data_IF_313388297504
#
_entry.id   IF_313388297504
#
_cell.length_a   1.000
_cell.length_b   1.000
_cell.length_c   1.000
_cell.angle_alpha   90.00
_cell.angle_beta   90.00
_cell.angle_gamma   90.00
#
_symmetry.space_group_name_H-M   'P 1'
#
loop_
_entity.id
_entity.type
_entity.pdbx_description
1 polymer ?
#
# COMPACT_ATOMS: atom_id res chain seq x y z
N UNK A 1 -3.25 15.52 10.18
CA UNK A 1 -2.90 15.91 9.04
C UNK A 1 -2.80 17.61 9.27
N UNK A 2 -3.44 18.15 10.25
CA UNK A 2 -3.38 18.99 11.16
C UNK A 2 -2.66 19.43 12.55
N UNK A 3 -2.57 18.06 13.26
CA UNK A 3 -1.84 17.63 13.88
C UNK A 3 -0.19 17.80 13.95
N UNK A 4 -0.14 17.44 12.62
CA UNK A 4 1.40 16.69 11.92
C UNK A 4 1.82 18.55 11.30
N UNK A 5 1.10 19.18 10.99
CA UNK A 5 1.56 20.29 10.67
C UNK A 5 2.09 21.05 11.90
N UNK A 6 0.86 21.57 12.67
CA UNK A 6 1.35 21.68 14.04
C UNK A 6 2.68 21.59 14.58
N UNK A 7 2.85 20.42 14.59
CA UNK A 7 4.52 19.32 15.08
C UNK A 7 5.38 19.94 14.20
N UNK A 8 5.33 20.66 13.25
CA UNK A 8 6.45 21.45 12.22
C UNK A 8 6.23 20.60 10.59
N UNK A 9 5.10 20.13 10.10
CA UNK A 9 5.21 19.12 9.49
C UNK A 9 6.02 18.12 9.01
N UNK A 10 6.18 18.25 7.19
CA UNK A 10 6.84 17.34 6.73
C UNK A 10 8.70 17.61 7.24
N UNK A 11 8.94 18.96 7.45
CA UNK A 11 9.68 19.55 7.63
C UNK A 11 10.50 19.16 9.32
N UNK A 12 9.49 19.15 10.46
CA UNK A 12 9.84 18.39 11.49
C UNK A 12 10.31 16.36 11.22
N UNK A 13 9.20 16.08 10.63
CA UNK A 13 9.77 14.52 10.26
C UNK A 13 11.19 14.48 9.75
N UNK A 14 11.41 15.42 8.80
CA UNK A 14 13.27 14.94 8.07
C UNK A 14 14.32 15.50 8.77
N UNK A 15 12.97 16.58 9.97
CA UNK A 15 14.48 17.21 11.12
C UNK A 15 14.64 15.43 11.85
N UNK A 16 13.63 14.97 12.52
CA UNK A 16 13.83 14.18 13.37
C UNK A 16 15.04 12.50 12.51
N UNK A 17 14.53 12.44 11.12
CA UNK A 17 15.30 11.25 10.09
C UNK A 17 16.88 11.84 10.05
N UNK A 18 16.96 13.13 9.80
CA UNK A 18 18.43 13.90 10.04
C UNK A 18 19.20 13.72 11.38
N UNK A 19 18.26 14.16 12.86
CA UNK A 19 18.79 14.00 13.72
C UNK A 19 19.39 12.32 13.87
N UNK A 20 18.55 11.21 13.14
CA UNK A 20 18.49 10.53 13.70
C UNK A 20 20.05 9.95 12.42
N UNK A 21 20.50 10.69 11.70
CA UNK A 21 21.70 10.17 10.57
C UNK A 21 21.01 9.45 9.25
N UNK A 22 19.46 9.42 9.24
CA UNK A 22 18.66 8.68 7.90
C UNK A 22 18.66 9.20 7.15
N UNK A 23 19.31 10.69 6.62
CA UNK A 23 19.03 11.21 5.69
C UNK A 23 20.56 11.73 4.50
N UNK A 24 20.11 11.84 3.44
CA UNK A 24 21.79 12.30 2.79
C UNK A 24 21.29 14.05 2.49
N UNK A 25 22.21 14.80 3.46
CA UNK A 25 22.58 16.03 3.59
C UNK A 25 22.97 16.85 2.37
N UNK A 26 23.55 16.53 1.49
CA UNK A 26 23.91 17.05 0.28
C UNK A 26 22.93 17.40 -1.20
N UNK A 27 21.93 17.01 -1.15
CA UNK A 27 20.82 16.51 -2.20
C UNK A 27 20.13 18.60 -1.86
N UNK A 28 20.25 19.07 -2.79
CA UNK A 28 19.61 20.40 -3.00
C UNK A 28 18.14 20.70 -2.99
N UNK A 29 17.03 21.10 -2.74
CA UNK A 29 15.67 21.32 -2.82
C UNK A 29 15.56 22.27 -4.07
N UNK A 30 14.32 22.42 -4.58
CA UNK A 30 14.30 23.30 -5.57
C UNK A 30 14.42 24.75 -5.57
N UNK A 31 14.78 25.31 -4.00
CA UNK A 31 14.89 26.77 -3.80
C UNK A 31 16.56 26.85 -3.57
N UNK A 32 17.12 25.48 -4.09
CA UNK A 32 18.60 25.38 -4.22
C UNK A 32 19.98 25.27 -3.02
N UNK A 33 18.76 24.74 -1.78
CA UNK A 33 18.81 24.87 -0.46
C UNK A 33 19.38 23.14 -0.43
N UNK A 34 20.64 22.89 0.33
CA UNK A 34 20.75 21.77 1.11
C UNK A 34 19.85 21.52 2.60
N UNK A 35 20.22 20.10 2.61
CA UNK A 35 18.93 19.70 3.71
C UNK A 35 18.94 20.08 4.82
N UNK A 36 20.30 20.73 5.88
CA UNK A 36 20.31 21.79 6.54
C UNK A 36 20.17 22.71 6.79
N UNK A 37 20.67 23.34 5.76
CA UNK A 37 19.97 25.08 5.50
C UNK A 37 18.44 24.83 5.51
N UNK A 38 18.07 24.12 4.97
CA UNK A 38 16.60 24.02 4.67
C UNK A 38 15.75 23.90 6.54
N UNK A 39 16.24 22.74 7.00
CA UNK A 39 16.02 22.75 8.25
C UNK A 39 16.37 24.08 9.17
N UNK A 40 17.75 24.37 9.20
CA UNK A 40 17.95 25.25 9.82
C UNK A 40 16.61 26.79 10.00
N UNK A 41 15.98 26.84 9.04
CA UNK A 41 15.01 27.60 8.30
C UNK A 41 14.05 27.36 8.74
N UNK A 42 13.51 26.44 8.61
CA UNK A 42 11.75 25.78 8.84
C UNK A 42 11.66 24.64 10.14
N UNK A 43 12.63 23.59 10.52
CA UNK A 43 12.64 22.93 11.54
C UNK A 43 11.89 23.53 12.98
N UNK A 44 10.64 23.21 13.21
CA UNK A 44 10.12 24.57 14.40
C UNK A 44 10.85 24.12 15.94
N UNK A 45 12.03 23.04 15.98
CA UNK A 45 12.79 22.75 17.24
C UNK A 45 14.42 23.41 16.83
N UNK A 46 14.60 23.77 15.70
CA UNK A 46 15.84 24.30 15.38
C UNK A 46 15.56 26.06 14.83
N UNK A 47 14.78 26.13 14.74
CA UNK A 47 14.54 27.75 14.05
C UNK A 47 13.70 28.93 15.07
N UNK A 48 14.95 29.98 14.80
CA UNK A 48 14.13 31.00 15.85
C UNK A 48 13.27 32.31 14.67
N UNK A 49 13.09 31.49 13.77
CA UNK A 49 12.29 32.26 13.31
C UNK A 49 10.52 32.61 13.62
N UNK A 50 10.06 33.32 13.89
CA UNK A 50 8.90 33.44 14.95
C UNK A 50 7.53 33.56 13.51
N UNK A 51 8.07 33.69 12.60
CA UNK A 51 7.23 33.90 11.34
C UNK A 51 6.97 32.30 10.63
N UNK A 52 7.80 31.62 10.97
CA UNK A 52 7.51 30.22 10.53
C UNK A 52 7.40 29.84 11.72
N UNK A 53 7.85 29.95 12.90
CA UNK A 53 6.47 29.00 13.91
C UNK A 53 5.14 29.17 13.95
N UNK A 54 4.57 30.33 13.48
CA UNK A 54 3.41 31.47 13.70
C UNK A 54 2.53 30.25 12.14
N UNK A 55 3.53 30.00 11.21
CA UNK A 55 3.03 29.54 10.09
C UNK A 55 2.86 28.01 10.39
N UNK A 56 3.22 27.37 11.35
CA UNK A 56 3.20 25.95 11.75
C UNK A 56 1.98 26.00 12.73
N UNK A 57 1.76 27.20 13.36
CA UNK A 57 0.56 27.32 13.87
C UNK A 57 -0.87 27.44 13.64
N UNK A 58 -0.69 27.03 12.19
CA UNK A 58 -2.08 27.19 11.22
C UNK A 58 -3.23 26.15 12.28
N UNK A 59 -4.09 26.95 12.03
CA UNK A 59 -5.23 25.54 13.20
C UNK A 59 -6.02 25.41 12.18
N UNK A 60 -7.31 24.18 12.30
CA UNK A 60 -8.53 24.27 11.84
C UNK A 60 -9.90 25.48 12.19
N UNK A 61 -10.05 26.25 11.83
CA UNK A 61 -11.18 26.97 12.08
C UNK A 61 -12.09 26.31 13.26
N UNK A 62 -12.69 25.07 12.60
CA UNK A 62 -13.90 24.13 12.82
C UNK A 62 -15.74 24.97 12.46
N UNK A 63 -14.79 26.16 11.68
CA UNK A 63 -16.21 27.06 10.89
C UNK A 63 -16.47 26.66 9.68
N UNK A 64 -17.41 26.57 9.55
CA UNK A 64 -18.16 26.44 7.94
C UNK A 64 -17.78 27.40 7.26
N UNK A 65 -16.71 27.59 6.33
CA UNK A 65 -16.93 28.78 5.18
C UNK A 65 -17.15 28.47 3.63
N UNK A 66 -17.77 29.18 2.76
CA UNK A 66 -17.44 29.19 1.50
C UNK A 66 -16.79 29.88 0.69
N UNK A 67 -15.75 30.91 1.14
CA UNK A 67 -14.98 31.48 0.88
C UNK A 67 -13.45 31.02 0.86
N UNK A 68 -12.79 30.45 0.22
CA UNK A 68 -11.52 30.29 -0.06
C UNK A 68 -10.44 30.71 0.90
N UNK A 69 -9.42 30.12 1.34
CA UNK A 69 -8.61 31.23 2.27
C UNK A 69 -9.21 32.25 3.15
N UNK A 70 -10.37 31.80 3.64
CA UNK A 70 -10.89 33.28 4.44
C UNK A 70 -10.79 33.14 6.05
N UNK A 71 -9.96 31.62 6.38
CA UNK A 71 -9.70 31.24 7.90
C UNK A 71 -8.20 31.64 8.33
N UNK A 72 -7.84 32.19 9.25
CA UNK A 72 -6.41 32.93 10.13
C UNK A 72 -6.27 32.39 11.41
N UNK A 73 -7.27 31.39 11.53
CA UNK A 73 -7.34 30.43 12.67
C UNK A 73 -5.86 29.77 13.30
N UNK A 74 -5.74 29.91 14.31
CA UNK A 74 -4.19 29.50 14.87
C UNK A 74 -4.26 28.90 16.17
N UNK A 75 -3.68 27.75 15.94
CA UNK A 75 -3.34 26.91 17.69
C UNK A 75 -2.66 27.69 19.02
N UNK A 76 -2.69 28.17 19.74
CA UNK A 76 -1.88 28.23 20.71
C UNK A 76 -0.54 28.19 20.80
N UNK A 77 -0.27 27.27 20.63
CA UNK A 77 1.10 26.67 20.76
C UNK A 77 1.13 25.31 19.75
N UNK A 78 2.80 24.99 19.20
CA UNK A 78 2.65 24.09 18.54
C UNK A 78 3.04 22.91 19.31
N UNK A 79 3.34 21.94 18.21
CA UNK A 79 3.42 20.46 19.12
C UNK A 79 4.65 20.39 18.93
N UNK A 80 6.14 20.32 20.00
CA UNK A 80 7.27 20.54 20.05
C UNK A 80 7.68 19.33 20.69
N UNK A 81 6.85 18.02 21.51
CA UNK A 81 6.51 16.82 22.26
C UNK A 81 7.46 16.12 21.38
N UNK A 82 8.38 15.74 21.13
CA UNK A 82 9.35 14.51 20.60
C UNK A 82 9.15 13.39 21.05
N UNK A 83 8.60 13.11 22.33
CA UNK A 83 8.63 11.97 23.11
C UNK A 83 6.86 11.29 22.92
N UNK A 84 5.91 12.23 23.71
CA UNK A 84 4.50 12.20 23.15
C UNK A 84 3.60 12.46 22.06
N UNK A 85 4.42 13.73 21.05
CA UNK A 85 3.62 14.48 20.26
C UNK A 85 3.12 13.68 18.69
N UNK A 86 2.91 14.16 17.90
CA UNK A 86 2.63 13.55 16.99
C UNK A 86 3.91 13.51 15.90
N UNK A 87 4.98 14.28 15.88
CA UNK A 87 5.94 13.60 15.64
C UNK A 87 7.32 13.53 16.77
N UNK A 88 7.52 12.12 16.59
CA UNK A 88 8.21 11.08 18.04
C UNK A 88 9.49 11.14 17.38
N UNK A 89 10.77 11.24 18.07
CA UNK A 89 12.14 10.94 17.78
C UNK A 89 12.37 9.58 17.89
N UNK A 90 13.51 9.27 17.42
CA UNK A 90 14.12 7.93 16.88
C UNK A 90 13.85 6.90 18.50
N UNK A 91 14.06 7.52 19.42
CA UNK A 91 14.09 7.19 21.04
C UNK A 91 12.35 6.60 21.01
N UNK A 92 11.43 7.25 21.02
CA UNK A 92 10.16 7.58 20.92
C UNK A 92 9.61 6.68 19.85
N UNK A 93 10.12 6.40 18.97
CA UNK A 93 9.56 6.12 17.79
C UNK A 93 8.41 4.36 17.67
N UNK A 94 6.65 4.85 17.56
CA UNK A 94 6.41 3.63 17.76
C UNK A 94 6.84 2.19 17.41
N UNK A 95 7.43 2.27 16.43
CA UNK A 95 8.83 1.29 15.59
C UNK A 95 9.93 2.20 14.59
N UNK A 96 10.81 1.05 15.49
CA UNK A 96 11.87 1.26 14.56
C UNK A 96 12.27 0.94 13.36
N UNK A 97 11.24 -0.10 12.95
CA UNK A 97 11.45 -0.65 11.61
C UNK A 97 10.35 -0.22 10.87
N UNK A 98 10.21 0.14 9.42
CA UNK A 98 9.59 1.21 8.88
C UNK A 98 7.99 0.44 8.56
N UNK A 99 7.06 1.88 8.27
CA UNK A 99 5.67 1.43 8.04
C UNK A 99 4.52 0.36 6.90
N UNK A 100 6.20 0.06 6.14
CA UNK A 100 5.84 -0.66 4.69
C UNK A 100 6.82 -1.74 4.75
N UNK A 101 6.74 -2.78 4.16
CA UNK A 101 7.49 -3.99 4.02
C UNK A 101 7.15 -4.45 2.58
N UNK A 102 8.54 -4.98 1.74
CA UNK A 102 8.30 -5.43 0.71
C UNK A 102 8.64 -7.10 1.62
N UNK A 103 7.31 -8.31 0.72
CA UNK A 103 7.75 -9.36 0.89
C UNK A 103 7.68 -10.15 -0.06
N UNK A 104 8.48 -11.33 -0.31
CA UNK A 104 8.82 -11.84 -1.31
C UNK A 104 9.01 -13.67 -0.91
N UNK A 105 8.40 -14.64 -2.01
CA UNK A 105 8.24 -16.10 -2.14
C UNK A 105 8.14 -16.47 -2.91
N UNK A 106 7.50 -17.74 -3.46
CA UNK A 106 7.00 -18.40 -4.92
C UNK A 106 5.41 -17.99 -4.74
N UNK A 107 5.24 -17.24 -3.69
CA UNK A 107 3.40 -16.67 -3.87
C UNK A 107 3.60 -15.14 -4.92
N UNK A 108 4.86 -14.29 -4.62
CA UNK A 108 5.29 -13.11 -5.22
C UNK A 108 6.50 -13.40 -5.81
N UNK A 109 7.20 -13.93 -6.38
CA UNK A 109 8.70 -13.73 -7.00
C UNK A 109 9.46 -11.91 -7.15
N UNK A 110 9.04 -11.12 -7.56
CA UNK A 110 9.24 -9.86 -7.55
C UNK A 110 8.51 -9.04 -6.49
N UNK A 111 8.02 -9.65 -5.86
CA UNK A 111 7.66 -8.75 -4.45
C UNK A 111 5.99 -8.31 -4.00
N UNK A 112 5.43 -8.42 -2.90
CA UNK A 112 4.69 -7.07 -2.84
C UNK A 112 4.42 -6.51 -1.87
N UNK A 113 4.06 -5.84 -1.18
CA UNK A 113 4.26 -4.91 -0.42
C UNK A 113 2.66 -4.63 0.85
N UNK A 114 3.42 -4.71 1.80
CA UNK A 114 2.21 -4.69 3.38
C UNK A 114 2.92 -3.32 3.70
N UNK A 115 1.46 -2.90 4.50
CA UNK A 115 1.61 -1.53 4.88
C UNK A 115 1.74 -1.97 7.13
N UNK A 116 2.83 -2.30 6.98
CA UNK A 116 2.93 -2.83 8.27
C UNK A 116 2.64 -2.09 9.98
N UNK A 117 2.60 -0.57 9.18
CA UNK A 117 2.25 0.27 10.37
C UNK A 117 0.53 0.35 10.61
N UNK A 118 -0.14 -0.84 10.08
CA UNK A 118 -1.73 -0.69 9.99
C UNK A 118 -1.93 -2.40 10.49
N UNK A 119 -0.74 -2.85 10.69
CA UNK A 119 -1.13 -4.59 11.14
C UNK A 119 -0.73 -4.77 12.49
N UNK A 120 -2.04 -5.61 12.68
CA UNK A 120 -2.11 -6.22 14.16
C UNK A 120 -0.66 -6.78 14.74
N UNK A 121 0.06 -6.74 16.09
CA UNK A 121 1.14 -7.52 15.98
C UNK A 121 0.59 -9.08 16.46
N UNK A 122 -0.82 -9.33 16.69
CA UNK A 122 -1.15 -10.87 16.82
C UNK A 122 -1.27 -11.82 15.44
N UNK A 123 -0.68 -10.81 14.26
CA UNK A 123 -1.07 -11.51 12.57
C UNK A 123 -0.27 -10.82 11.87
N UNK A 124 1.29 -10.76 12.62
CA UNK A 124 2.46 -10.16 11.44
C UNK A 124 2.78 -11.97 11.25
N UNK A 125 2.53 -13.24 11.71
CA UNK A 125 2.99 -13.92 10.68
C UNK A 125 1.37 -14.69 10.61
N UNK A 126 0.98 -15.11 9.88
CA UNK A 126 -0.57 -15.54 9.11
C UNK A 126 -0.26 -16.66 8.07
N UNK A 127 -1.15 -18.06 8.38
CA UNK A 127 -1.02 -18.99 7.34
C UNK A 127 -3.11 -19.08 7.40
N UNK A 128 -3.14 -19.61 6.20
CA UNK A 128 -4.80 -19.59 6.16
C UNK A 128 -4.70 -20.17 4.60
N UNK A 129 -6.15 -20.74 4.72
CA UNK A 129 -6.67 -21.50 3.30
C UNK A 129 -7.29 -19.94 2.56
N UNK A 130 -6.60 -20.53 1.09
CA UNK A 130 -7.14 -19.39 0.30
C UNK A 130 -9.11 -19.05 -0.27
N UNK A 131 -9.35 -17.91 -0.42
CA UNK A 131 -10.76 -17.93 -0.84
C UNK A 131 -10.50 -16.98 -2.08
N UNK A 132 -10.59 -17.43 -3.34
CA UNK A 132 -10.02 -16.57 -4.91
C UNK A 132 -10.93 -16.17 -4.93
N UNK A 133 -10.84 -14.89 -5.16
CA UNK A 133 -12.13 -14.30 -6.38
C UNK A 133 -11.45 -13.34 -7.36
N UNK A 134 -11.71 -12.93 -8.61
CA UNK A 134 -11.56 -12.59 -10.05
C UNK A 134 -11.99 -11.50 -9.75
N UNK A 135 -12.61 -10.68 -8.77
CA UNK A 135 -13.06 -8.96 -9.43
C UNK A 135 -13.45 -8.51 -7.54
N UNK A 136 -13.23 -7.13 -7.39
CA UNK A 136 -13.42 -6.98 -6.24
C UNK A 136 -14.84 -6.98 -5.50
N UNK A 137 -16.00 -7.22 -6.87
CA UNK A 137 -17.43 -7.10 -6.83
C UNK A 137 -17.36 -8.45 -6.01
N UNK A 138 -17.18 -9.76 -6.63
CA UNK A 138 -17.22 -10.75 -6.28
C UNK A 138 -16.54 -10.98 -5.04
N UNK A 139 -15.15 -10.63 -4.36
CA UNK A 139 -14.76 -10.61 -2.99
C UNK A 139 -15.64 -9.59 -1.95
N UNK A 140 -16.09 -8.65 -2.27
CA UNK A 140 -17.28 -7.94 -1.81
C UNK A 140 -18.34 -8.92 -1.31
N UNK A 141 -19.00 -9.31 -2.67
CA UNK A 141 -20.05 -10.15 -2.11
C UNK A 141 -19.91 -11.11 -1.37
N UNK A 142 -19.30 -12.29 -1.55
CA UNK A 142 -18.35 -12.78 -0.36
C UNK A 142 -18.32 -12.81 1.12
N UNK A 143 -17.53 -11.38 1.26
CA UNK A 143 -17.30 -10.99 2.59
C UNK A 143 -18.54 -10.76 3.22
N UNK A 144 -19.74 -10.05 2.32
CA UNK A 144 -20.73 -9.51 3.06
C UNK A 144 -21.89 -10.31 3.25
N UNK A 145 -21.75 -11.70 2.18
CA UNK A 145 -22.34 -12.72 2.36
C UNK A 145 -21.85 -14.17 3.02
N UNK A 146 -20.88 -13.68 4.12
CA UNK A 146 -20.26 -14.30 5.10
C UNK A 146 -19.66 -15.74 4.33
N UNK A 147 -19.29 -15.79 3.20
CA UNK A 147 -18.63 -16.56 2.41
C UNK A 147 -17.28 -16.71 2.97
N UNK A 148 -16.23 -15.42 3.63
CA UNK A 148 -15.30 -15.43 4.29
C UNK A 148 -15.41 -15.73 5.57
N UNK A 149 -14.73 -16.51 6.25
CA UNK A 149 -14.59 -16.60 7.60
C UNK A 149 -12.84 -16.60 8.26
N UNK A 150 -13.34 -16.36 9.77
CA UNK A 150 -12.04 -16.22 10.49
C UNK A 150 -11.18 -16.95 10.18
N UNK A 151 -9.63 -17.05 9.48
CA UNK A 151 -8.68 -17.75 9.17
C UNK A 151 -7.94 -17.56 7.60
N UNK A 152 -9.41 -17.13 6.76
CA UNK A 152 -9.08 -17.06 5.71
C UNK A 152 -8.27 -16.12 5.21
N UNK A 153 -7.47 -16.38 3.89
CA UNK A 153 -6.70 -15.63 2.90
C UNK A 153 -7.49 -15.43 1.47
N UNK A 154 -8.31 -14.00 1.93
CA UNK A 154 -8.89 -13.74 0.25
C UNK A 154 -8.11 -13.22 -0.55
N UNK A 155 -8.02 -13.80 -1.80
CA UNK A 155 -7.22 -13.09 -2.66
C UNK A 155 -8.23 -12.68 -3.77
N UNK A 156 -7.85 -11.48 -3.79
CA UNK A 156 -8.30 -10.97 -5.31
C UNK A 156 -7.39 -10.89 -6.65
N UNK A 157 -7.73 -11.52 -7.70
CA UNK A 157 -6.76 -11.41 -8.68
C UNK A 157 -7.36 -11.26 -9.99
N UNK A 158 -6.68 -10.28 -10.99
CA UNK A 158 -6.83 -9.30 -12.34
C UNK A 158 -6.90 -8.47 -12.05
N UNK A 159 -6.36 -7.88 -10.84
CA UNK A 159 -6.73 -6.30 -10.47
C UNK A 159 -5.43 -5.09 -10.55
N UNK A 160 -4.33 -6.13 -10.96
CA UNK A 160 -3.01 -5.74 -11.54
C UNK A 160 -2.90 -4.52 -12.93
N UNK A 161 -1.97 -3.99 -12.89
CA UNK A 161 -1.94 -3.18 -14.21
C UNK A 161 -2.38 -3.68 -14.99
N UNK A 162 -2.32 -4.71 -15.98
CA UNK A 162 -2.59 -5.36 -17.13
C UNK A 162 -4.27 -5.91 -16.76
N UNK A 163 -4.42 -6.68 -15.71
CA UNK A 163 -5.46 -7.51 -15.57
C UNK A 163 -6.53 -6.61 -14.90
N UNK A 164 -6.72 -5.25 -14.79
CA UNK A 164 -7.62 -4.32 -14.39
C UNK A 164 -8.72 -4.03 -15.54
N UNK A 165 -7.80 -3.73 -16.43
CA UNK A 165 -6.74 -2.70 -16.58
C UNK A 165 -6.33 -1.39 -15.45
N UNK A 166 -5.56 -0.63 -15.21
CA UNK A 166 -5.09 0.17 -14.31
C UNK A 166 -4.81 0.22 -13.38
N UNK A 167 -4.40 -1.29 -12.16
CA UNK A 167 -4.24 -1.56 -11.07
C UNK A 167 -4.78 -0.65 -10.35
N UNK A 168 -6.53 -0.95 -10.21
CA UNK A 168 -7.29 -0.30 -9.03
C UNK A 168 -7.38 -0.15 -7.91
N UNK A 169 -7.63 0.90 -7.49
CA UNK A 169 -7.79 1.13 -5.93
C UNK A 169 -8.49 0.36 -5.08
N UNK A 170 -9.02 -0.40 -4.05
CA UNK A 170 -9.58 -1.08 -3.56
C UNK A 170 -9.58 -1.09 -2.22
N UNK A 171 -10.82 -0.04 -2.03
CA UNK A 171 -11.39 0.51 -0.27
C UNK A 171 -11.92 -0.63 0.40
N UNK A 172 -13.31 -1.28 -0.94
CA UNK A 172 -14.93 -1.87 -0.02
C UNK A 172 -14.43 -2.87 0.24
N UNK A 173 -13.14 -3.99 -0.14
CA UNK A 173 -12.98 -5.55 0.81
C UNK A 173 -12.24 -4.85 1.87
N UNK A 174 -11.57 -4.31 2.49
CA UNK A 174 -10.78 -4.03 3.53
C UNK A 174 -11.95 -3.21 4.49
N UNK A 175 -12.46 -2.59 4.04
CA UNK A 175 -13.63 -1.62 4.81
C UNK A 175 -14.95 -2.77 5.06
N UNK A 176 -15.23 -3.28 4.42
CA UNK A 176 -16.08 -4.47 4.56
C UNK A 176 -15.28 -5.70 5.56
N UNK A 177 -14.37 -5.90 5.53
CA UNK A 177 -13.75 -7.25 6.29
C UNK A 177 -13.53 -6.79 7.45
N UNK A 178 -13.52 -5.33 7.69
CA UNK A 178 -13.39 -4.53 8.92
C UNK A 178 -14.71 -5.05 9.68
N UNK A 179 -15.63 -3.92 8.86
CA UNK A 179 -17.29 -4.35 9.44
C UNK A 179 -17.83 -5.49 9.99
N UNK A 180 -17.33 -6.21 9.02
CA UNK A 180 -17.41 -7.85 9.41
C UNK A 180 -16.92 -8.35 10.70
N UNK A 181 -15.79 -7.60 11.30
CA UNK A 181 -15.45 -8.41 11.83
C UNK A 181 -13.91 -9.18 12.32
N UNK A 182 -13.72 -9.28 11.09
CA UNK A 182 -12.73 -10.18 10.75
C UNK A 182 -11.05 -9.30 10.00
N UNK A 183 -11.39 -7.64 10.19
CA UNK A 183 -10.35 -7.43 10.00
C UNK A 183 -8.44 -7.87 10.85
N UNK A 184 -8.80 -8.25 11.98
CA UNK A 184 -7.45 -9.05 12.51
C UNK A 184 -7.31 -10.83 12.42
N UNK A 185 -8.16 -11.43 11.61
CA UNK A 185 -8.58 -12.49 11.77
C UNK A 185 -8.29 -12.88 10.64
N UNK A 186 -8.48 -12.49 8.90
CA UNK A 186 -7.95 -12.71 7.80
C UNK A 186 -6.89 -11.81 7.03
N UNK A 187 -6.45 -12.12 6.48
CA UNK A 187 -5.65 -11.85 5.23
C UNK A 187 -5.88 -11.29 3.83
N UNK A 188 -6.09 -10.14 3.48
CA UNK A 188 -6.63 -9.76 1.92
C UNK A 188 -5.24 -9.74 1.44
N UNK A 189 -5.38 -10.37 -0.05
CA UNK A 189 -4.36 -10.21 -1.26
C UNK A 189 -4.09 -9.77 -2.52
N UNK A 190 -3.81 -8.88 -3.49
CA UNK A 190 -4.28 -8.91 -4.46
C UNK A 190 -3.16 -8.61 -5.40
N UNK A 191 -2.61 -8.59 -6.50
CA UNK A 191 -1.87 -8.04 -7.46
C UNK A 191 -2.55 -6.63 -8.30
N UNK A 192 -3.89 -5.98 -7.41
CA UNK A 192 -3.89 -4.66 -7.84
C UNK A 192 -3.52 -3.93 -6.17
N UNK A 193 -3.79 -2.36 -6.02
CA UNK A 193 -3.87 -1.97 -4.69
C UNK A 193 -4.57 -1.62 -3.87
N UNK A 194 -4.67 -1.29 -2.80
CA UNK A 194 -5.52 -1.09 -1.35
C UNK A 194 -5.25 0.17 -1.75
N UNK A 195 -6.25 1.09 -0.68
CA UNK A 195 -6.34 2.61 -0.16
C UNK A 195 -5.30 2.69 0.79
N UNK A 196 -4.59 4.15 0.67
CA UNK A 196 -3.88 4.27 1.86
C UNK A 196 -4.30 4.82 3.29
N UNK A 197 -5.62 4.48 3.43
CA UNK A 197 -5.84 4.76 4.80
C UNK A 197 -6.56 2.98 5.14
N UNK A 198 -6.11 2.08 4.14
CA UNK A 198 -6.18 0.69 4.66
C UNK A 198 -5.30 0.24 5.96
N UNK A 199 -5.54 -0.71 6.77
CA UNK A 199 -5.06 -1.47 7.74
C UNK A 199 -5.61 -2.67 7.91
N UNK A 200 -4.93 -3.56 8.53
CA UNK A 200 -5.24 -5.17 8.82
C UNK A 200 -4.14 -5.74 7.71
N UNK A 201 -4.51 -6.65 7.99
CA UNK A 201 -3.00 -7.38 6.86
C UNK A 201 -3.64 -7.59 5.43
N UNK A 202 -3.07 -6.54 4.61
CA UNK A 202 -3.63 -6.27 3.24
C UNK A 202 -2.52 -5.85 2.27
N UNK A 203 -2.58 -7.04 1.73
CA UNK A 203 -0.85 -7.47 0.69
C UNK A 203 -1.57 -7.04 -0.54
N UNK A 204 -0.85 -5.91 -1.32
CA UNK A 204 -1.17 -5.30 -2.33
C UNK A 204 0.21 -5.43 -3.36
N UNK A 205 -0.11 -4.97 -4.90
CA UNK A 205 1.12 -4.94 -5.95
C UNK A 205 1.99 -6.34 -6.04
N UNK A 206 1.01 -7.61 -5.83
CA UNK A 206 1.82 -8.48 -6.00
C UNK A 206 2.25 -8.98 -7.63
N UNK A 207 3.29 -9.61 -7.79
CA UNK A 207 3.97 -9.47 -8.52
C UNK A 207 5.07 -10.67 -9.00
N UNK A 208 4.74 -11.43 -10.02
CA UNK A 208 4.14 -10.97 -11.25
C UNK A 208 2.65 -10.76 -10.82
N UNK A 209 1.72 -10.22 -11.87
CA UNK A 209 0.29 -10.62 -11.53
C UNK A 209 0.10 -11.62 -12.09
N UNK A 210 -1.62 -11.73 -11.86
CA UNK A 210 -2.22 -12.53 -12.33
C UNK A 210 -2.64 -12.53 -14.37
N UNK A 211 -2.56 -11.79 -14.80
CA UNK A 211 -2.77 -11.34 -16.32
C UNK A 211 -0.97 -11.50 -16.59
N UNK A 212 0.14 -11.54 -16.01
CA UNK A 212 1.17 -11.74 -16.87
C UNK A 212 2.10 -13.04 -15.84
N UNK A 213 0.81 -14.08 -15.70
CA UNK A 213 1.17 -15.44 -15.14
C UNK A 213 2.34 -15.35 -14.16
N UNK A 214 1.98 -14.53 -12.84
CA UNK A 214 2.01 -14.89 -11.34
C UNK A 214 1.74 -16.45 -11.16
N UNK A 215 2.43 -16.32 -9.46
CA UNK A 215 1.61 -17.29 -9.03
C UNK A 215 0.07 -17.04 -8.31
N UNK A 216 0.09 -16.03 -8.28
CA UNK A 216 -1.57 -15.62 -7.81
C UNK A 216 -2.62 -16.00 -8.26
N UNK A 217 -1.98 -16.28 -10.22
CA UNK A 217 -3.39 -16.99 -11.40
C UNK A 217 -3.39 -18.53 -10.73
N UNK A 218 -2.77 -18.95 -10.24
CA UNK A 218 -3.13 -20.72 -10.37
C UNK A 218 -3.39 -20.94 -8.82
N UNK A 219 -3.69 -19.89 -7.82
CA UNK A 219 -4.01 -20.72 -6.76
C UNK A 219 -5.47 -20.84 -6.84
N UNK A 220 -6.08 -21.78 -6.00
CA UNK A 220 -7.14 -22.49 -6.25
C UNK A 220 -8.14 -21.85 -4.42
N UNK A 221 -9.21 -22.58 -4.13
CA UNK A 221 -9.92 -22.10 -2.68
C UNK A 221 -9.10 -23.63 -2.31
N UNK A 222 -8.92 -23.23 -0.98
CA UNK A 222 -8.37 -23.57 0.04
C UNK A 222 -6.88 -24.18 0.07
N UNK A 223 -6.23 -23.55 -0.89
CA UNK A 223 -4.67 -23.46 -1.03
C UNK A 223 -4.21 -22.81 0.16
N UNK A 224 -2.87 -23.59 1.26
CA UNK A 224 -2.63 -22.89 2.15
C UNK A 224 -1.96 -21.69 1.55
N UNK A 225 -1.55 -20.43 2.00
CA UNK A 225 -0.64 -19.27 1.92
C UNK A 225 -0.06 -19.00 3.45
N UNK A 226 0.75 -19.03 3.56
CA UNK A 226 1.99 -18.75 4.60
C UNK A 226 2.59 -17.48 4.65
N UNK A 227 2.25 -16.09 5.54
CA UNK A 227 2.87 -14.52 5.42
C UNK A 227 3.57 -14.74 6.52
N UNK A 228 4.75 -14.02 6.44
CA UNK A 228 6.13 -14.27 7.53
C UNK A 228 6.54 -12.20 7.48
N UNK A 229 5.78 -11.43 7.84
CA UNK A 229 6.16 -9.56 8.26
C UNK A 229 7.70 -9.76 8.26
N UNK A 230 7.58 -10.51 9.48
CA UNK A 230 9.38 -10.40 10.42
C UNK A 230 10.52 -10.57 9.34
N UNK A 231 10.14 -11.84 8.78
CA UNK A 231 11.21 -12.56 7.85
C UNK A 231 10.40 -11.88 6.37
N UNK A 232 10.05 -11.04 6.15
CA UNK A 232 10.16 -10.42 4.80
C UNK A 232 9.42 -11.61 3.68
N UNK A 233 8.85 -12.24 4.02
CA UNK A 233 8.33 -14.11 3.29
C UNK A 233 6.78 -13.99 3.52
N UNK A 234 6.41 -14.72 1.82
CA UNK A 234 5.03 -15.20 1.32
C UNK A 234 5.44 -16.63 0.68
N UNK A 235 4.70 -17.24 1.25
CA UNK A 235 4.82 -18.63 0.46
C UNK A 235 3.46 -19.35 0.26
N UNK A 236 3.13 -19.52 -0.75
CA UNK A 236 1.93 -20.68 -1.80
C UNK A 236 2.78 -22.26 -1.29
N UNK A 237 1.93 -22.74 -0.60
CA UNK A 237 2.36 -23.99 0.58
C UNK A 237 2.01 -24.89 -0.71
N UNK A 238 2.44 -25.06 -2.06
CA UNK A 238 2.50 -26.05 -2.85
C UNK A 238 3.50 -26.67 -3.32
N UNK A 239 3.90 -28.05 -3.54
CA UNK A 239 4.91 -28.34 -4.32
C UNK A 239 5.05 -27.82 -5.55
N UNK A 240 6.45 -27.85 -5.79
CA UNK A 240 6.90 -26.92 -7.28
C UNK A 240 6.40 -27.70 -8.51
N UNK A 241 6.11 -29.12 -8.20
CA UNK A 241 5.41 -30.12 -9.17
C UNK A 241 4.08 -29.52 -9.44
N UNK A 242 3.48 -29.69 -8.37
CA UNK A 242 1.89 -28.83 -8.39
C UNK A 242 1.89 -27.40 -8.89
N UNK A 243 2.44 -26.35 -8.66
CA UNK A 243 2.83 -25.41 -9.29
C UNK A 243 2.64 -25.12 -10.68
N UNK A 244 3.85 -26.36 -11.36
CA UNK A 244 4.18 -26.09 -12.44
C UNK A 244 3.11 -26.62 -13.28
N UNK A 245 2.57 -27.85 -12.86
CA UNK A 245 1.75 -28.83 -13.27
C UNK A 245 -0.09 -27.35 -13.73
N UNK A 246 0.15 -26.74 -12.51
CA UNK A 246 -1.49 -25.42 -12.78
C UNK A 246 -0.93 -24.14 -13.93
N UNK A 247 0.77 -24.46 -14.07
CA UNK A 247 0.93 -23.33 -14.74
C UNK A 247 0.69 -23.91 -16.44
N UNK A 248 1.11 -25.27 -16.83
CA UNK A 248 0.64 -25.64 -17.87
C UNK A 248 -0.84 -26.01 -18.02
N UNK A 249 -1.29 -26.48 -16.76
CA UNK A 249 -2.83 -26.29 -17.35
C UNK A 249 -3.76 -24.68 -17.52
N UNK A 250 -2.84 -23.66 -17.21
CA UNK A 250 -3.11 -22.36 -17.63
C UNK A 250 -2.95 -21.57 -18.98
N UNK A 251 -1.79 -21.92 -19.37
CA UNK A 251 -1.35 -22.41 -20.58
C UNK A 251 -2.09 -22.73 -21.39
N UNK A 252 -2.40 -24.25 -20.93
CA UNK A 252 -2.84 -24.55 -22.26
C UNK A 252 -4.45 -24.48 -22.07
N UNK A 253 -5.04 -23.24 -21.85
CA UNK A 253 -6.41 -22.43 -22.58
C UNK A 253 -5.94 -21.42 -23.56
N UNK A 254 -4.91 -21.53 -24.06
CA UNK A 254 -4.50 -21.01 -25.30
C UNK A 254 -4.70 -19.72 -25.38
N UNK A 255 -5.51 -18.79 -26.14
CA UNK A 255 -6.00 -17.32 -25.99
C UNK A 255 -6.72 -16.87 -24.47
N UNK A 256 -7.12 -17.75 -23.72
CA UNK A 256 -7.86 -17.75 -22.51
C UNK A 256 -6.97 -17.54 -21.50
N UNK A 257 -5.60 -18.21 -21.66
CA UNK A 257 -4.71 -18.27 -20.47
C UNK A 257 -4.38 -16.56 -19.98
N UNK A 258 -4.17 -17.31 -18.76
CA UNK A 258 -4.13 -15.71 -17.92
C UNK A 258 -5.19 -14.80 -17.91
N UNK A 259 -6.37 -15.28 -18.07
CA UNK A 259 -7.60 -14.05 -18.08
C UNK A 259 -8.21 -14.89 -16.92
N UNK A 260 -9.42 -13.82 -16.52
CA UNK A 260 -10.24 -14.15 -16.12
C UNK A 260 -11.55 -15.17 -16.40
N UNK A 261 -11.90 -16.31 -15.81
CA UNK A 261 -12.78 -17.16 -16.32
C UNK A 261 -13.90 -17.09 -16.60
N UNK A 262 -15.05 -16.06 -15.65
CA UNK A 262 -16.13 -15.37 -15.85
C UNK A 262 -16.57 -13.85 -15.86
N UNK A 263 -15.27 -13.07 -16.45
CA UNK A 263 -15.56 -11.43 -15.80
C UNK A 263 -16.07 -11.24 -17.48
N UNK A 264 -17.38 -10.34 -17.15
CA UNK A 264 -18.10 -10.03 -18.22
C UNK A 264 -17.20 -8.31 -17.85
N UNK A 265 -16.59 -7.83 -18.60
CA UNK A 265 -16.36 -6.52 -18.55
C UNK A 265 -15.92 -5.85 -19.49
N UNK A 266 -16.52 -4.97 -20.13
CA UNK A 266 -16.19 -3.59 -21.15
C UNK A 266 -15.16 -3.05 -20.36
N UNK A 267 -14.10 -3.23 -21.78
CA UNK A 267 -12.85 -2.55 -21.57
C UNK A 267 -12.42 -1.57 -22.61
N UNK A 268 -12.26 0.18 -21.86
CA UNK A 268 -12.11 0.80 -23.08
C UNK A 268 -10.64 0.81 -23.70
N UNK A 269 -10.87 1.26 -25.00
CA UNK A 269 -9.62 1.09 -25.79
C UNK A 269 -8.30 1.66 -25.01
N UNK A 270 -8.63 2.97 -24.24
CA UNK A 270 -7.54 3.64 -23.86
C UNK A 270 -7.21 2.86 -22.64
N UNK A 271 -7.97 1.73 -21.69
CA UNK A 271 -7.41 0.79 -20.61
C UNK A 271 -6.53 -0.47 -21.51
N UNK A 272 -6.87 -0.85 -22.69
CA UNK A 272 -6.21 -1.97 -23.41
C UNK A 272 -5.21 -0.74 -23.71
N UNK A 273 -4.91 0.15 -24.44
CA UNK A 273 -3.51 0.86 -24.63
C UNK A 273 -3.07 1.07 -23.51
N UNK A 274 -3.13 0.83 -22.08
CA UNK A 274 -2.06 1.17 -21.14
C UNK A 274 -2.16 -0.53 -20.68
N UNK A 275 -2.83 -1.04 -20.53
CA UNK A 275 -2.42 -2.88 -20.80
C UNK A 275 -1.01 -3.35 -21.19
N UNK A 276 -1.33 -3.05 -22.72
CA UNK A 276 -0.06 -3.36 -23.80
C UNK A 276 1.07 -2.84 -23.41
N UNK A 277 0.92 -1.83 -22.54
CA UNK A 277 2.25 -0.85 -22.44
C UNK A 277 2.72 -0.91 -21.08
N UNK A 278 1.73 -1.23 -19.80
CA UNK A 278 2.15 -1.14 -18.78
C UNK A 278 3.00 -2.50 -18.40
N UNK A 279 4.36 -1.67 -17.30
CA UNK A 279 4.87 -2.49 -16.88
C UNK A 279 4.30 -3.07 -15.24
N UNK A 280 5.07 -4.26 -14.74
CA UNK A 280 4.72 -4.88 -13.41
C UNK A 280 4.62 -3.56 -12.33
N UNK A 281 4.01 -3.92 -11.41
CA UNK A 281 3.81 -3.21 -10.51
C UNK A 281 5.01 -3.14 -9.51
N UNK A 282 5.66 -3.91 -9.59
CA UNK A 282 7.02 -3.84 -9.12
C UNK A 282 8.45 -2.84 -9.92
N UNK A 283 8.03 -2.65 -11.47
CA UNK A 283 8.62 -1.70 -11.77
C UNK A 283 7.57 -0.23 -12.02
N UNK A 284 7.07 0.22 -11.23
CA UNK A 284 6.05 1.28 -10.75
C UNK A 284 4.92 1.40 -11.72
N UNK A 285 4.79 0.58 -12.61
CA UNK A 285 3.59 -0.04 -13.51
C UNK A 285 3.45 1.29 -14.71
N UNK A 286 4.72 1.72 -15.46
CA UNK A 286 5.22 2.66 -15.73
C UNK A 286 5.15 2.24 -17.33
N UNK A 287 4.46 3.34 -18.60
CA UNK A 287 4.25 2.45 -19.81
C UNK A 287 5.78 2.16 -20.37
N UNK A 288 6.21 0.79 -20.83
CA UNK A 288 7.04 0.60 -21.79
C UNK A 288 6.80 1.18 -23.14
N UNK A 289 7.57 2.27 -23.63
CA UNK A 289 7.88 2.56 -25.07
C UNK A 289 8.50 1.93 -25.92
N UNK A 290 9.29 1.14 -25.62
CA UNK A 290 9.83 -0.13 -26.64
C UNK A 290 9.03 -1.06 -27.31
N UNK A 291 7.78 -1.24 -26.29
CA UNK A 291 6.36 -2.05 -27.13
C UNK A 291 5.97 -1.33 -28.36
N UNK A 292 6.06 -0.31 -28.85
CA UNK A 292 5.16 0.44 -29.63
C UNK A 292 5.96 0.47 -30.99
N UNK A 293 7.01 -0.13 -30.78
CA UNK A 293 7.96 -0.27 -32.13
C UNK A 293 8.31 1.62 -32.49
N UNK A 294 9.40 1.50 -32.37
CA UNK A 294 9.91 2.85 -33.13
C UNK A 294 11.71 3.47 -32.49
#
# INVERSE_FOLDING_TARGET
MEDVHRAGGVLGILGELDRAGLLNREVKNVLGLTLPQTLEQYDITVTQDEAVKKMFRAGPAGIRTTQAFSQDCRWDTLDDDRAEGCIRSLEHAYSKDGGLAVLYGNFAENGCIVKTAGVDDSILKFTGPAKVYESQDEAVEAILGGKVVEGDVVVIRYEGPKGGPGMQEMLYPTTFLKSMGLGKACALITDGRFSGGTSGLSIGHVSPEAASGGNIAIIEDGDMIAIDIPNRGIQLQLSEAEIAARREAQEARGDQAWTPKNRERQVSFALRAYASLATSADKGAVRDKSKLGG
#
